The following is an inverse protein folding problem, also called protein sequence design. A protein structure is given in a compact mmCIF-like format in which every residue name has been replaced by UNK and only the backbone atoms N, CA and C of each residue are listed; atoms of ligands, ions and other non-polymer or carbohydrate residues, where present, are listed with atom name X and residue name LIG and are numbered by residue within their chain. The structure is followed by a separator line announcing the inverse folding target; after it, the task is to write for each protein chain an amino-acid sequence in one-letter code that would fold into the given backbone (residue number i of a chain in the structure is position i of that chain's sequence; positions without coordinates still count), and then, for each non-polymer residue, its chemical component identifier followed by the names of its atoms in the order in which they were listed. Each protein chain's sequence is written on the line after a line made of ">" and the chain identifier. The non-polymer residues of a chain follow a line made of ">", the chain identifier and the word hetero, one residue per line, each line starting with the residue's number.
data_IF_544558169220
#
_entry.id   IF_544558169220
#
_cell.length_a   1.000
_cell.length_b   1.000
_cell.length_c   1.000
_cell.angle_alpha   90.00
_cell.angle_beta   90.00
_cell.angle_gamma   90.00
#
_symmetry.space_group_name_H-M   'P 1'
#
loop_
_entity.id
_entity.type
_entity.pdbx_description
1 polymer ?
#
# COMPACT_ATOMS: atom_id res chain seq x y z
N UNK A 1 24.10 -5.08 -19.58
CA UNK A 1 23.12 -3.67 -20.23
C UNK A 1 21.93 -3.84 -19.74
N UNK A 2 21.06 -3.00 -19.64
CA UNK A 2 19.76 -2.76 -19.00
C UNK A 2 19.23 -3.12 -20.20
N UNK A 3 18.28 -3.95 -19.13
CA UNK A 3 16.55 -4.31 -20.40
C UNK A 3 15.98 -3.09 -20.75
N UNK A 4 15.43 -2.61 -22.23
CA UNK A 4 14.13 -1.34 -22.52
C UNK A 4 13.35 -1.76 -22.58
N UNK A 5 12.46 -3.10 -22.08
CA UNK A 5 11.28 -3.27 -22.16
C UNK A 5 11.51 -4.37 -21.02
N UNK A 6 10.25 -4.02 -19.60
CA UNK A 6 9.83 -5.63 -18.82
C UNK A 6 8.72 -5.83 -19.00
N UNK A 7 8.43 -7.14 -19.02
CA UNK A 7 6.96 -7.93 -19.31
C UNK A 7 6.72 -8.55 -17.81
N UNK A 8 5.83 -8.60 -16.98
CA UNK A 8 5.50 -9.63 -15.98
C UNK A 8 3.74 -9.49 -16.06
N UNK A 9 4.22 -10.20 -15.07
CA UNK A 9 2.40 -10.62 -14.42
C UNK A 9 2.28 -10.19 -12.84
N UNK A 10 1.86 -9.21 -13.06
CA UNK A 10 1.59 -8.81 -11.12
C UNK A 10 0.84 -10.26 -10.04
N UNK A 11 0.48 -11.26 -10.70
CA UNK A 11 0.01 -12.25 -10.27
C UNK A 11 1.05 -13.15 -9.64
N UNK A 12 1.90 -13.21 -10.09
CA UNK A 12 3.32 -13.97 -9.82
C UNK A 12 4.31 -12.98 -9.74
N UNK A 13 4.72 -11.99 -9.94
CA UNK A 13 5.69 -11.13 -9.57
C UNK A 13 5.67 -10.32 -8.05
N UNK A 14 4.06 -10.25 -7.47
CA UNK A 14 3.92 -9.91 -6.32
C UNK A 14 4.00 -10.58 -5.04
N UNK A 15 3.50 -11.75 -5.35
CA UNK A 15 3.52 -12.33 -4.21
C UNK A 15 5.02 -12.51 -3.36
N UNK A 16 6.27 -12.93 -4.38
CA UNK A 16 7.77 -12.90 -3.75
C UNK A 16 8.03 -12.10 -3.19
N UNK A 17 7.46 -10.65 -3.77
CA UNK A 17 7.97 -9.23 -3.48
C UNK A 17 7.41 -8.52 -2.49
N UNK A 18 6.02 -9.39 -1.70
CA UNK A 18 5.14 -8.66 -0.54
C UNK A 18 4.13 -7.72 -1.44
N UNK A 19 3.93 -8.18 -2.87
CA UNK A 19 2.98 -7.18 -3.74
C UNK A 19 3.53 -6.12 -4.37
N UNK A 20 5.25 -5.95 -4.29
CA UNK A 20 5.67 -5.03 -5.02
C UNK A 20 5.71 -5.28 -6.60
N UNK A 21 6.05 -4.35 -6.96
CA UNK A 21 5.97 -4.53 -8.43
C UNK A 21 7.32 -3.69 -8.93
N UNK A 22 7.34 -2.51 -8.29
CA UNK A 22 8.40 -1.57 -8.91
C UNK A 22 9.47 -0.02 -7.51
N UNK A 23 10.77 -0.42 -7.46
CA UNK A 23 10.58 1.10 -6.43
C UNK A 23 12.22 0.69 -6.37
N UNK A 24 12.21 1.64 -5.40
CA UNK A 24 13.86 1.43 -4.95
C UNK A 24 14.03 -0.12 -4.72
N UNK A 25 13.76 -1.08 -4.07
CA UNK A 25 14.24 -2.19 -3.57
C UNK A 25 14.13 -2.85 -4.20
N UNK A 26 14.17 -2.42 -5.80
CA UNK A 26 14.40 -3.69 -6.82
C UNK A 26 16.42 -3.62 -7.68
N UNK A 27 16.97 -4.64 -7.56
CA UNK A 27 18.28 -4.55 -8.16
C UNK A 27 18.27 -3.42 -8.99
N UNK A 28 19.59 -2.59 -8.97
CA UNK A 28 19.76 -1.29 -9.43
C UNK A 28 19.50 -1.39 -11.02
N UNK A 29 20.19 -2.44 -11.58
CA UNK A 29 19.66 -1.96 -13.15
C UNK A 29 19.18 -2.99 -13.70
N UNK A 30 17.78 -3.27 -13.05
CA UNK A 30 16.44 -3.49 -13.25
C UNK A 30 16.07 -2.27 -13.48
N UNK A 31 15.04 -2.83 -14.68
CA UNK A 31 13.88 -1.55 -15.03
C UNK A 31 12.91 -1.15 -14.66
N UNK A 32 12.76 -1.95 -13.09
CA UNK A 32 11.59 -1.90 -12.19
C UNK A 32 12.32 -1.04 -11.16
N UNK A 33 13.52 -0.75 -11.38
CA UNK A 33 14.11 0.00 -10.05
C UNK A 33 13.96 1.28 -10.20
N UNK A 34 13.47 2.00 -9.01
CA UNK A 34 13.26 3.43 -9.05
C UNK A 34 13.33 4.23 -7.50
N UNK A 35 13.65 5.03 -8.04
CA UNK A 35 13.66 5.39 -6.39
C UNK A 35 12.68 7.03 -6.77
N UNK A 36 11.90 7.24 -7.43
CA UNK A 36 11.06 8.54 -7.55
C UNK A 36 9.69 7.73 -7.27
N UNK A 37 9.14 6.60 -7.70
CA UNK A 37 7.89 5.97 -7.40
C UNK A 37 8.21 4.48 -6.97
N UNK A 38 7.28 4.14 -5.93
CA UNK A 38 7.30 2.50 -6.12
C UNK A 38 5.82 2.44 -6.04
N UNK A 39 5.33 0.82 -6.60
CA UNK A 39 4.04 0.31 -6.93
C UNK A 39 3.49 -0.46 -6.49
N UNK A 40 2.73 -0.87 -5.88
CA UNK A 40 1.94 -2.59 -5.24
C UNK A 40 0.76 -2.80 -6.20
N UNK A 41 0.95 -3.95 -6.18
CA UNK A 41 0.02 -4.92 -6.33
C UNK A 41 -0.90 -5.52 -5.23
N UNK A 42 -2.16 -5.30 -4.83
CA UNK A 42 -2.73 -5.67 -3.31
C UNK A 42 -3.94 -6.50 -3.38
N UNK A 43 -3.70 -7.67 -3.17
CA UNK A 43 -4.70 -8.58 -3.36
C UNK A 43 -5.02 -8.94 -1.67
N UNK A 44 -6.61 -8.45 -1.48
CA UNK A 44 -6.74 -8.75 0.03
C UNK A 44 -7.90 -9.54 0.15
N UNK A 45 -7.69 -10.77 0.81
CA UNK A 45 -9.14 -11.14 1.14
C UNK A 45 -10.48 -10.46 1.94
N UNK A 46 -11.68 -10.72 1.77
CA UNK A 46 -12.62 -10.40 2.52
C UNK A 46 -12.01 -10.23 4.20
N UNK A 47 -12.06 -9.25 4.86
CA UNK A 47 -11.88 -9.05 5.69
C UNK A 47 -10.43 -9.04 6.38
N UNK A 48 -9.67 -8.87 5.38
CA UNK A 48 -8.07 -8.44 5.68
C UNK A 48 -7.84 -6.76 6.43
N UNK A 49 -7.10 -6.96 7.10
CA UNK A 49 -7.11 -5.85 7.32
C UNK A 49 -5.36 -5.41 8.02
N UNK A 50 -4.99 -4.16 7.94
CA UNK A 50 -3.97 -3.84 8.87
C UNK A 50 -4.06 -2.90 10.40
N UNK A 51 -3.80 -3.82 11.57
CA UNK A 51 -4.15 -3.78 12.48
C UNK A 51 -3.34 -2.96 13.24
N UNK A 52 -2.26 -2.29 12.88
CA UNK A 52 -1.76 -0.96 13.37
C UNK A 52 -1.85 0.48 12.37
N UNK A 53 -1.81 1.46 12.88
CA UNK A 53 -1.84 2.47 11.98
C UNK A 53 -0.52 2.85 11.07
N UNK A 54 -0.11 3.41 10.22
CA UNK A 54 1.15 3.32 9.66
C UNK A 54 1.08 5.06 10.09
N UNK A 55 2.35 5.42 10.53
CA UNK A 55 2.69 6.57 11.11
C UNK A 55 3.86 7.38 10.69
N UNK A 56 4.38 8.55 11.10
CA UNK A 56 4.95 8.96 10.58
C UNK A 56 5.83 9.00 9.14
N UNK A 57 4.52 8.59 8.14
CA UNK A 57 4.77 8.95 6.59
C UNK A 57 4.88 9.98 6.27
N UNK A 58 6.07 10.37 5.21
CA UNK A 58 6.13 11.25 4.84
C UNK A 58 5.60 11.80 3.00
N UNK A 59 5.49 10.11 2.67
CA UNK A 59 5.46 9.81 0.95
C UNK A 59 3.87 10.15 0.38
N UNK A 60 3.79 10.88 -0.64
CA UNK A 60 2.13 10.66 -0.79
C UNK A 60 1.99 9.42 -1.57
N UNK A 61 0.71 9.36 -1.11
CA UNK A 61 0.33 7.69 -1.83
C UNK A 61 -0.57 8.01 -2.68
N UNK A 62 -1.28 7.13 -3.58
CA UNK A 62 -2.59 7.14 -4.23
C UNK A 62 -2.80 5.60 -4.21
N UNK A 63 -3.82 5.28 -4.02
CA UNK A 63 -4.51 3.82 -4.01
C UNK A 63 -6.02 3.62 -4.92
N UNK A 64 -5.97 2.63 -5.73
CA UNK A 64 -6.57 2.69 -6.55
C UNK A 64 -7.40 1.03 -6.54
N UNK A 65 -8.89 1.29 -6.62
CA UNK A 65 -9.13 -0.07 -6.58
C UNK A 65 -9.22 -0.70 -7.96
N UNK A 66 -8.88 -1.61 -8.13
CA UNK A 66 -9.22 -2.74 -9.51
C UNK A 66 -10.68 -3.70 -8.92
N UNK A 67 -10.66 -3.67 -8.16
CA UNK A 67 -11.94 -4.35 -7.84
C UNK A 67 -12.22 -4.90 -6.31
N UNK A 68 -13.44 -5.27 -6.00
CA UNK A 68 -13.99 -5.60 -4.77
C UNK A 68 -14.24 -3.99 -4.07
N UNK A 69 -14.22 -3.83 -2.60
CA UNK A 69 -14.72 -3.12 -1.55
C UNK A 69 -13.51 -2.75 -0.67
N UNK A 70 -13.08 -1.62 -0.79
CA UNK A 70 -11.64 -1.19 0.24
C UNK A 70 -11.71 0.04 0.72
N UNK A 71 -11.78 -0.16 2.30
CA UNK A 71 -12.07 1.23 3.02
C UNK A 71 -10.28 1.41 3.47
N UNK A 72 -9.83 2.46 3.27
CA UNK A 72 -8.93 3.60 3.81
C UNK A 72 -9.30 4.24 4.86
N UNK A 73 -8.68 4.03 5.88
CA UNK A 73 -9.13 4.51 7.52
C UNK A 73 -8.21 5.69 7.71
N UNK A 74 -8.67 6.78 8.04
CA UNK A 74 -8.04 7.79 8.58
C UNK A 74 -8.65 8.26 10.10
N UNK A 75 -7.28 9.01 10.89
CA UNK A 75 -7.78 9.04 12.14
C UNK A 75 -9.36 9.72 12.40
N UNK A 76 -9.32 10.61 11.61
CA UNK A 76 -11.18 11.22 11.57
C UNK A 76 -12.09 10.93 10.59
N UNK A 77 -11.43 10.05 9.91
CA UNK A 77 -12.74 9.25 8.74
C UNK A 77 -12.05 8.47 8.21
N UNK A 78 -12.98 7.59 7.50
CA UNK A 78 -12.71 6.52 6.43
C UNK A 78 -13.01 7.20 5.00
N UNK A 79 -12.21 6.62 4.38
CA UNK A 79 -12.84 6.48 2.48
C UNK A 79 -12.92 4.92 2.20
N UNK A 80 -14.03 5.05 1.29
CA UNK A 80 -14.51 3.47 1.04
C UNK A 80 -14.31 3.66 -0.96
N UNK A 81 -13.59 2.85 -1.26
CA UNK A 81 -13.16 2.52 -2.71
C UNK A 81 -14.39 1.66 -2.73
N UNK A 82 -15.57 1.86 -3.90
CA UNK A 82 -16.76 0.31 -3.98
C UNK A 82 -16.13 0.18 -5.62
N UNK A 83 -16.03 1.19 -6.05
CA UNK A 83 -16.41 1.49 -7.75
C UNK A 83 -15.07 1.08 -8.87
N UNK A 84 -14.63 0.31 -9.47
CA UNK A 84 -13.71 -0.03 -10.12
C UNK A 84 -13.03 1.34 -11.10
N UNK A 85 -11.60 1.80 -10.50
CA UNK A 85 -11.31 3.06 -10.71
C UNK A 85 -11.37 4.01 -9.82
N UNK A 86 -12.30 3.55 -8.76
CA UNK A 86 -12.35 4.79 -7.59
C UNK A 86 -10.91 5.00 -7.13
N UNK A 87 -10.40 6.04 -6.71
CA UNK A 87 -9.00 6.26 -6.07
C UNK A 87 -9.29 7.40 -4.44
N UNK A 88 -8.13 7.78 -4.22
CA UNK A 88 -7.84 8.03 -3.25
C UNK A 88 -6.07 8.42 -2.71
N UNK A 89 -5.79 10.29 -2.61
CA UNK A 89 -4.41 10.13 -2.62
C UNK A 89 -4.12 11.09 -1.10
N UNK A 90 -3.53 10.92 -0.80
CA UNK A 90 -3.20 10.69 0.78
C UNK A 90 -1.80 11.53 0.99
N UNK A 91 -1.58 12.37 1.53
CA UNK A 91 0.17 12.86 1.98
C UNK A 91 0.16 13.05 3.72
N UNK A 92 1.32 12.30 3.94
CA UNK A 92 1.77 13.06 5.48
C UNK A 92 0.81 12.67 6.68
N UNK A 93 -0.19 11.85 6.49
CA UNK A 93 -1.28 11.28 7.61
C UNK A 93 -1.15 10.06 7.68
N UNK A 94 -1.13 9.62 9.26
CA UNK A 94 -1.72 8.69 9.87
C UNK A 94 -2.83 7.95 9.11
N UNK A 95 -2.54 6.34 8.67
CA UNK A 95 -3.42 5.51 7.72
C UNK A 95 -3.76 4.27 8.19
N UNK A 96 -4.26 3.39 7.66
CA UNK A 96 -4.67 2.23 7.46
C UNK A 96 -5.71 1.62 6.77
N UNK A 97 -6.10 0.02 6.66
CA UNK A 97 -7.04 0.14 5.80
C UNK A 97 -7.84 -1.33 5.91
N UNK A 98 -8.87 -1.73 5.76
CA UNK A 98 -9.44 -3.40 5.93
C UNK A 98 -10.26 -3.23 4.39
N UNK A 99 -10.11 -4.86 4.21
CA UNK A 99 -10.94 -5.20 2.89
C UNK A 99 -12.14 -5.38 3.30
N UNK A 100 -13.28 -4.28 3.00
CA UNK A 100 -14.82 -4.95 3.22
C UNK A 100 -15.30 -6.26 2.29
N UNK A 101 -14.45 -6.71 1.21
CA UNK A 101 -14.59 -7.62 0.12
C UNK A 101 -13.55 -7.94 0.06
N UNK A 102 -13.71 -9.13 -0.82
CA UNK A 102 -11.89 -9.64 -1.48
C UNK A 102 -11.91 -8.28 -2.83
N UNK A 103 -10.78 -7.66 -2.67
CA UNK A 103 -9.87 -6.93 -3.41
C UNK A 103 -8.92 -6.69 -3.80
N UNK A 104 -8.80 -6.23 -5.24
CA UNK A 104 -7.57 -6.16 -5.80
C UNK A 104 -7.16 -4.25 -5.74
N UNK A 105 -6.28 -3.79 -5.49
CA UNK A 105 -5.50 -2.29 -5.05
C UNK A 105 -4.46 -2.47 -5.78
N UNK A 106 -3.91 -0.88 -6.24
CA UNK A 106 -2.82 -0.54 -7.32
C UNK A 106 -2.26 0.46 -5.99
N UNK A 107 -1.44 0.42 -5.38
CA UNK A 107 -0.60 1.22 -4.95
C UNK A 107 0.27 1.96 -4.93
N UNK A 108 0.14 3.49 -5.13
CA UNK A 108 1.83 4.08 -5.79
C UNK A 108 1.53 4.96 -4.95
N UNK A 109 3.44 4.96 -4.44
CA UNK A 109 3.97 5.83 -3.53
C UNK A 109 5.04 6.81 -4.19
N UNK A 110 4.79 7.85 -3.80
CA UNK A 110 6.31 8.96 -4.11
C UNK A 110 6.65 9.58 -3.28
N UNK A 111 8.10 9.58 -2.81
CA UNK A 111 9.45 9.12 -3.56
C UNK A 111 9.25 7.97 -3.22
N UNK A 112 9.84 6.91 -3.78
CA UNK A 112 10.44 5.42 -3.60
C UNK A 112 11.71 5.67 -2.38
N UNK A 113 11.83 5.48 -1.09
CA UNK A 113 12.66 5.62 0.00
C UNK A 113 12.85 4.53 0.86
N UNK A 114 13.94 4.16 1.40
CA UNK A 114 13.83 3.36 2.29
C UNK A 114 13.55 3.87 3.69
N UNK A 115 12.93 2.99 4.60
CA UNK A 115 12.35 3.66 5.49
C UNK A 115 11.34 3.57 6.12
N UNK A 116 10.29 3.35 5.41
CA UNK A 116 9.12 2.68 5.56
C UNK A 116 8.73 1.78 5.93
N UNK A 117 9.24 0.66 5.21
CA UNK A 117 8.82 -1.04 5.75
C UNK A 117 9.32 -1.28 7.42
N UNK A 118 10.66 -0.81 7.86
CA UNK A 118 10.92 -0.27 9.38
C UNK A 118 9.82 0.38 9.75
N UNK A 119 9.22 1.54 9.51
CA UNK A 119 7.92 1.90 10.32
C UNK A 119 7.22 0.82 10.63
N UNK A 120 6.67 0.38 9.59
CA UNK A 120 5.57 -0.66 9.35
C UNK A 120 5.71 -2.18 10.58
N UNK A 121 6.73 -2.37 10.30
CA UNK A 121 7.29 -3.19 11.76
C UNK A 121 7.47 -2.61 12.90
N UNK A 122 6.96 -1.84 13.26
CA UNK A 122 7.04 -1.24 14.65
C UNK A 122 6.34 -2.08 15.50
N UNK A 123 6.61 -1.96 16.40
CA UNK A 123 5.48 -2.70 18.01
C UNK A 123 4.39 -2.34 18.25
N UNK A 124 3.54 -3.32 17.74
CA UNK A 124 1.75 -2.75 17.62
C UNK A 124 1.10 -1.53 19.04
N UNK A 125 2.10 -1.68 19.85
CA UNK A 125 1.45 -1.11 20.57
C UNK A 125 1.36 0.84 20.76
N UNK A 126 2.25 1.09 19.06
CA UNK A 126 2.24 2.37 18.81
C UNK A 126 1.55 3.18 18.04
N UNK A 127 0.76 2.13 17.32
CA UNK A 127 -0.52 2.68 17.02
C UNK A 127 -1.63 1.66 16.45
N UNK A 128 -2.08 0.94 17.48
CA UNK A 128 -2.71 -0.22 17.23
C UNK A 128 -4.21 0.36 17.05
N UNK A 129 -4.77 0.13 15.67
CA UNK A 129 -5.59 1.01 15.71
C UNK A 129 -6.80 0.03 16.20
N UNK A 130 -6.98 -1.17 16.86
CA UNK A 130 -7.99 -2.28 17.41
C UNK A 130 -8.43 -1.15 18.84
N UNK A 131 -7.81 -0.50 19.49
CA UNK A 131 -7.61 0.36 20.37
C UNK A 131 -8.54 1.60 20.20
N UNK A 132 -8.43 2.08 18.90
CA UNK A 132 -9.25 3.26 18.58
C UNK A 132 -11.18 2.41 18.27
N UNK A 133 -10.41 1.47 17.33
CA UNK A 133 -12.06 0.82 16.80
C UNK A 133 -12.74 0.37 17.97
N UNK A 134 -12.14 -0.09 19.20
CA UNK A 134 -12.67 -0.99 20.20
C UNK A 134 -13.45 0.34 20.77
N UNK A 135 -12.95 1.78 20.93
CA UNK A 135 -13.27 2.52 21.75
C UNK A 135 -14.85 3.62 21.04
N UNK A 136 -14.69 3.16 19.94
CA UNK A 136 -16.02 3.62 19.04
C UNK A 136 -17.66 2.87 18.81
#
# INVERSE_FOLDING_TARGET
>A
MTATIYTGSAAQDAPPNRGWLLGHFMPDDDLRHSKEVEIKWGVHPRGDERADWVTGETRTALIILVSGRFRIEFRDRSVVLEQQGDYVVFAGVDHSWFAEEESVIVGIRWPSIPGYAVQEEQPAQLGHKDLVRGAG
#
